data_IF_731550319604
#
_entry.id   IF_731550319604
#
_cell.length_a   1.000
_cell.length_b   1.000
_cell.length_c   1.000
_cell.angle_alpha   90.00
_cell.angle_beta   90.00
_cell.angle_gamma   90.00
#
_symmetry.space_group_name_H-M   'P 1'
#
loop_
_entity.id
_entity.type
_entity.pdbx_description
1 polymer ?
#
# COMPACT_ATOMS: atom_id res chain seq x y z
N UNK A 1 6.85 40.46 -2.61
CA UNK A 1 6.78 39.41 -3.74
C UNK A 1 6.36 38.12 -2.96
N UNK A 2 4.68 37.63 -2.65
CA UNK A 2 4.17 36.91 -2.07
C UNK A 2 4.18 35.38 -3.20
N UNK A 3 5.28 34.46 -2.49
CA UNK A 3 5.43 33.38 -3.28
C UNK A 3 4.24 32.46 -2.93
N UNK A 4 2.87 32.67 -4.28
CA UNK A 4 1.93 31.69 -4.20
C UNK A 4 2.79 30.09 -4.58
N UNK A 5 2.96 29.06 -3.71
CA UNK A 5 3.23 27.96 -3.71
C UNK A 5 1.68 27.38 -4.69
N UNK A 6 2.20 26.59 -5.50
CA UNK A 6 1.06 25.96 -6.02
C UNK A 6 0.57 24.85 -4.57
N UNK A 7 -0.44 25.25 -3.85
CA UNK A 7 -1.04 24.08 -3.45
C UNK A 7 -1.10 23.10 -4.49
N UNK A 8 -0.69 22.24 -4.48
CA UNK A 8 -1.19 21.12 -5.45
C UNK A 8 -2.34 19.81 -4.24
N UNK A 9 -3.13 20.57 -4.57
CA UNK A 9 -4.00 19.84 -3.73
C UNK A 9 -4.42 18.59 -4.90
N UNK A 10 -3.77 17.74 -5.14
CA UNK A 10 -3.64 16.28 -5.28
C UNK A 10 -4.48 15.55 -3.97
N UNK A 11 -5.67 15.29 -3.81
CA UNK A 11 -6.31 14.28 -2.94
C UNK A 11 -5.55 12.95 -2.91
N UNK A 12 -4.41 13.10 -2.13
CA UNK A 12 -3.91 11.76 -2.02
C UNK A 12 -4.48 10.84 -1.12
N UNK A 13 -5.09 9.80 -1.90
CA UNK A 13 -5.87 8.56 -1.08
C UNK A 13 -4.93 7.40 -0.08
N UNK A 14 -5.12 6.94 0.81
CA UNK A 14 -4.58 6.29 1.06
C UNK A 14 -5.29 4.79 1.37
N UNK A 15 -4.93 3.96 1.20
CA UNK A 15 -5.57 2.67 1.31
C UNK A 15 -4.60 1.40 2.21
N UNK A 16 -5.59 1.35 3.44
CA UNK A 16 -5.46 0.73 4.88
C UNK A 16 -6.34 -0.46 4.61
N UNK A 17 -5.34 -1.73 5.00
CA UNK A 17 -6.62 -3.00 5.47
C UNK A 17 -7.24 -2.54 6.44
N UNK A 18 -8.58 -3.31 6.40
CA UNK A 18 -9.69 -3.16 7.53
C UNK A 18 -9.34 -4.20 9.02
N UNK A 19 -10.02 -3.43 9.89
CA UNK A 19 -9.03 -4.27 11.11
C UNK A 19 -10.02 -5.47 11.67
N UNK A 20 -10.80 -5.37 10.88
CA UNK A 20 -11.69 -6.65 10.84
C UNK A 20 -11.61 -7.56 9.80
N UNK A 21 -10.86 -7.37 8.81
CA UNK A 21 -10.21 -8.49 7.74
C UNK A 21 -9.89 -9.66 8.79
N UNK A 22 -9.96 -11.08 8.12
CA UNK A 22 -9.44 -12.10 7.92
C UNK A 22 -8.21 -12.35 7.42
N UNK A 23 -7.57 -13.36 7.97
CA UNK A 23 -6.22 -13.85 7.42
C UNK A 23 -6.07 -13.83 6.19
N UNK A 24 -7.04 -14.91 5.41
CA UNK A 24 -7.49 -15.13 4.09
C UNK A 24 -7.34 -13.96 3.08
N UNK A 25 -8.30 -12.71 4.00
CA UNK A 25 -8.65 -11.90 2.57
C UNK A 25 -7.76 -11.03 2.93
N UNK A 26 -6.90 -10.83 3.77
CA UNK A 26 -5.61 -9.90 3.72
C UNK A 26 -4.18 -10.72 2.77
N UNK A 27 -4.37 -11.80 3.07
CA UNK A 27 -3.44 -13.09 1.98
C UNK A 27 -3.99 -12.86 0.72
N UNK A 28 -5.26 -12.64 0.06
CA UNK A 28 -5.95 -12.69 -0.61
C UNK A 28 -5.50 -11.29 -1.24
N UNK A 29 -5.67 -10.20 -1.03
CA UNK A 29 -5.04 -8.67 -0.86
C UNK A 29 -3.76 -9.00 -1.47
N UNK A 30 -2.59 -9.36 -0.53
CA UNK A 30 -1.19 -9.40 -1.03
C UNK A 30 -1.41 -9.79 -2.28
N UNK A 31 -1.57 -11.05 -2.39
CA UNK A 31 -1.40 -11.73 -3.83
C UNK A 31 -1.85 -10.86 -5.25
N UNK A 32 -3.32 -10.44 -4.73
CA UNK A 32 -3.55 -9.42 -5.83
C UNK A 32 -2.80 -8.48 -6.47
N UNK A 33 -2.49 -7.54 -5.25
CA UNK A 33 -1.53 -6.41 -5.30
C UNK A 33 -0.21 -6.97 -6.16
N UNK A 34 0.30 -7.52 -5.54
CA UNK A 34 1.60 -8.44 -6.77
C UNK A 34 1.57 -9.01 -8.13
N UNK A 35 0.14 -9.66 -7.82
CA UNK A 35 -0.02 -9.68 -9.53
C UNK A 35 -0.42 -8.65 -10.34
N UNK A 36 -0.49 -7.39 -9.46
CA UNK A 36 -0.67 -6.08 -10.62
C UNK A 36 0.11 -5.14 -10.43
N UNK A 37 0.92 -5.53 -10.31
CA UNK A 37 2.41 -5.01 -10.28
C UNK A 37 3.29 -4.02 -9.41
N UNK A 38 2.63 -4.61 -8.20
CA UNK A 38 3.29 -3.86 -6.71
C UNK A 38 4.27 -4.92 -6.28
N UNK A 39 5.56 -3.73 -6.13
CA UNK A 39 7.01 -4.56 -6.07
C UNK A 39 6.67 -5.39 -4.67
N UNK A 40 6.45 -6.99 -4.04
CA UNK A 40 6.13 -7.26 -2.98
C UNK A 40 7.61 -7.59 -2.42
N UNK A 41 8.43 -7.48 -2.98
CA UNK A 41 9.70 -7.80 -2.21
C UNK A 41 10.35 -7.17 -1.01
N UNK A 42 9.52 -5.63 -1.20
CA UNK A 42 9.52 -4.71 0.83
C UNK A 42 9.34 -5.57 1.52
N UNK A 43 8.02 -6.24 1.15
CA UNK A 43 7.01 -6.75 2.83
C UNK A 43 7.22 -8.60 2.75
N UNK A 44 8.68 -8.99 2.03
CA UNK A 44 9.44 -10.39 1.95
C UNK A 44 10.18 -10.59 3.34
N UNK A 45 10.35 -11.38 3.29
CA UNK A 45 11.97 -11.47 4.69
C UNK A 45 13.26 -11.22 4.11
N UNK A 46 13.58 -10.03 4.75
CA UNK A 46 14.74 -8.93 4.59
C UNK A 46 14.22 -7.79 3.90
N UNK A 47 13.29 -7.82 3.41
CA UNK A 47 12.61 -6.51 2.47
C UNK A 47 12.31 -5.42 3.71
N UNK A 48 12.75 -4.14 3.10
CA UNK A 48 12.67 -2.99 3.90
C UNK A 48 11.12 -2.84 4.61
N UNK A 49 10.05 -3.14 4.33
CA UNK A 49 8.55 -3.17 4.87
C UNK A 49 8.44 -4.31 5.36
N UNK A 50 9.34 -5.23 5.78
CA UNK A 50 9.10 -6.71 6.45
C UNK A 50 8.55 -6.64 7.91
N UNK A 51 9.17 -5.17 8.79
CA UNK A 51 8.57 -5.42 10.08
C UNK A 51 7.93 -4.11 10.14
N UNK A 52 6.99 -4.55 11.32
CA UNK A 52 6.77 -5.55 11.72
C UNK A 52 6.11 -6.66 10.91
N UNK A 53 6.23 -8.02 11.32
CA UNK A 53 6.02 -8.88 9.99
C UNK A 53 4.36 -9.15 10.72
N UNK A 54 3.44 -8.38 10.36
CA UNK A 54 2.13 -8.40 10.43
C UNK A 54 1.15 -8.46 8.82
N UNK A 55 0.24 -9.86 8.61
CA UNK A 55 0.06 -9.79 7.77
C UNK A 55 -1.13 -8.14 7.28
N UNK A 56 -1.60 -7.70 8.03
CA UNK A 56 -2.58 -6.46 7.78
C UNK A 56 -1.54 -5.32 7.96
N UNK A 57 -0.66 -5.08 7.97
CA UNK A 57 0.41 -4.33 7.75
C UNK A 57 0.91 -4.58 6.25
N UNK A 58 1.36 -5.58 6.38
CA UNK A 58 2.04 -5.86 4.53
C UNK A 58 0.57 -5.97 3.83
N UNK A 59 -0.87 -5.84 3.35
CA UNK A 59 -1.73 -5.84 2.72
C UNK A 59 -2.39 -4.15 2.87
N UNK A 60 -2.20 -3.87 4.00
CA UNK A 60 -1.81 -2.03 4.29
C UNK A 60 -1.02 -1.61 2.62
N UNK A 61 0.42 -1.95 3.17
CA UNK A 61 1.15 -1.56 2.04
C UNK A 61 1.35 -1.72 0.59
N UNK A 62 0.80 -3.10 0.58
CA UNK A 62 0.36 -3.80 -0.90
C UNK A 62 -0.70 -2.77 -1.20
N UNK A 63 -2.20 -2.81 -0.80
CA UNK A 63 -3.27 -2.21 -1.65
C UNK A 63 -2.71 -0.26 -1.28
N UNK A 64 -1.87 0.12 -0.85
CA UNK A 64 -1.99 1.71 -0.91
C UNK A 64 -0.76 1.97 -2.01
N UNK A 65 0.11 0.82 -2.29
CA UNK A 65 1.29 0.68 -3.88
C UNK A 65 0.42 0.76 -4.85
N UNK A 66 -0.65 -0.58 -5.09
CA UNK A 66 -1.53 -0.98 -5.85
C UNK A 66 -2.46 0.58 -6.42
N UNK A 67 -2.90 1.43 -5.15
CA UNK A 67 -4.13 2.18 -5.41
C UNK A 67 -2.88 3.81 -6.63
N UNK A 68 -1.57 3.77 -5.57
CA UNK A 68 -0.63 4.76 -6.34
C UNK A 68 -0.41 4.55 -7.64
N UNK A 69 -0.36 3.02 -8.10
CA UNK A 69 0.01 2.35 -9.71
C UNK A 69 -1.45 2.73 -10.62
N UNK A 70 -2.37 2.81 -9.84
CA UNK A 70 -3.68 2.69 -10.55
C UNK A 70 -4.14 4.23 -11.08
N UNK A 71 -3.19 4.94 -10.18
CA UNK A 71 -3.72 6.72 -10.60
C UNK A 71 -2.80 7.12 -11.59
N UNK A 72 -2.30 5.83 -11.85
CA UNK A 72 -1.25 6.20 -13.17
C UNK A 72 -1.96 5.75 -14.71
#
# INVERSE_FOLDING_TARGET
>A
MIHHLPVVSSTQYYCVAGVDSTPLQLQLNINFGCSQGVDCRAIQPGGSCFNPNKLIKHASYVMNAFLALSAY
#
